data_IF_759153718222
#
_entry.id   IF_759153718222
#
_cell.length_a   1.000
_cell.length_b   1.000
_cell.length_c   1.000
_cell.angle_alpha   90.00
_cell.angle_beta   90.00
_cell.angle_gamma   90.00
#
_symmetry.space_group_name_H-M   'P 1'
#
loop_
_entity.id
_entity.type
_entity.pdbx_description
1 polymer ?
#
# COMPACT_ATOMS: atom_id res chain seq x y z
N UNK A 1 7.66 1.34 14.72
CA UNK A 1 6.66 2.20 14.09
C UNK A 1 6.42 1.77 12.59
N UNK A 2 4.61 2.51 12.67
CA UNK A 2 4.56 1.82 11.68
C UNK A 2 4.15 3.29 10.64
N UNK A 3 4.51 3.07 9.49
CA UNK A 3 4.78 3.92 8.62
C UNK A 3 3.95 4.19 7.36
N UNK A 4 3.46 5.54 7.05
CA UNK A 4 2.71 5.22 5.39
C UNK A 4 3.64 6.30 4.67
N UNK A 5 3.91 6.15 3.97
CA UNK A 5 4.54 6.40 2.79
C UNK A 5 3.95 6.86 1.37
N UNK A 6 4.04 8.25 1.38
CA UNK A 6 2.96 8.83 0.00
C UNK A 6 4.32 9.53 -0.66
N UNK A 7 4.27 9.25 -2.02
CA UNK A 7 5.38 9.75 -3.01
C UNK A 7 4.36 10.00 -4.18
N UNK A 8 4.98 11.58 -4.31
CA UNK A 8 4.23 12.65 -5.59
C UNK A 8 5.04 12.66 -6.89
N UNK A 9 5.25 11.76 -7.88
CA UNK A 9 5.63 11.29 -8.85
C UNK A 9 5.02 12.35 -9.66
N UNK A 10 6.09 13.79 -10.58
CA UNK A 10 5.72 14.34 -11.58
C UNK A 10 5.89 14.29 -12.89
N UNK A 11 5.18 14.01 -13.67
CA UNK A 11 4.87 14.12 -14.75
C UNK A 11 5.64 14.91 -15.94
N UNK A 12 6.76 15.02 -15.31
CA UNK A 12 7.84 16.04 -15.72
C UNK A 12 9.39 15.47 -16.40
N UNK A 13 9.25 15.58 -17.68
CA UNK A 13 10.83 15.30 -17.93
C UNK A 13 11.89 16.96 -18.71
N UNK A 14 12.67 16.71 -17.91
CA UNK A 14 14.28 17.64 -18.30
C UNK A 14 14.93 17.34 -19.81
N UNK A 15 14.73 18.40 -20.41
CA UNK A 15 15.36 18.69 -21.89
C UNK A 15 16.61 19.28 -21.05
N UNK A 16 17.87 18.72 -21.50
CA UNK A 16 19.14 19.50 -21.26
C UNK A 16 19.56 20.46 -22.80
N UNK A 17 19.49 21.28 -22.96
CA UNK A 17 19.77 22.51 -23.82
C UNK A 17 21.15 23.09 -23.72
N UNK A 18 21.84 23.40 -24.70
CA UNK A 18 23.51 24.76 -24.75
C UNK A 18 23.10 25.85 -23.75
N UNK A 19 22.00 26.29 -24.28
CA UNK A 19 21.50 27.65 -23.65
C UNK A 19 20.97 27.76 -22.33
N UNK A 20 19.82 26.78 -21.88
CA UNK A 20 18.93 26.52 -20.83
C UNK A 20 18.41 25.24 -20.93
N UNK A 21 17.94 24.52 -19.56
CA UNK A 21 17.08 23.89 -19.64
C UNK A 21 15.85 24.08 -19.93
N UNK A 22 15.06 23.09 -20.28
CA UNK A 22 13.81 23.38 -20.39
C UNK A 22 13.03 21.91 -19.40
N UNK A 23 11.55 22.39 -19.19
CA UNK A 23 11.05 21.31 -18.26
C UNK A 23 9.63 21.72 -19.64
N UNK A 24 9.21 20.13 -19.65
CA UNK A 24 8.10 19.91 -20.45
C UNK A 24 7.27 18.56 -19.85
N UNK A 25 6.21 19.09 -19.41
CA UNK A 25 5.34 17.86 -18.76
C UNK A 25 4.97 17.09 -19.84
N UNK A 26 5.32 15.52 -19.64
CA UNK A 26 5.17 14.22 -20.37
C UNK A 26 3.33 13.62 -20.33
N UNK A 27 2.89 13.70 -18.93
CA UNK A 27 2.12 13.29 -18.64
C UNK A 27 1.24 13.64 -17.38
N UNK A 28 0.04 13.11 -16.46
CA UNK A 28 -0.24 13.45 -15.28
C UNK A 28 0.62 13.42 -13.99
N UNK A 29 0.38 13.41 -12.82
CA UNK A 29 1.13 13.60 -11.83
C UNK A 29 0.46 12.29 -10.98
N UNK A 30 1.12 11.01 -10.78
CA UNK A 30 1.00 10.27 -10.09
C UNK A 30 0.99 10.04 -8.71
N UNK A 31 0.11 9.71 -7.73
CA UNK A 31 0.25 9.86 -6.33
C UNK A 31 0.53 8.34 -5.74
N UNK A 32 1.37 7.94 -5.32
CA UNK A 32 1.58 6.73 -5.15
C UNK A 32 1.85 6.32 -3.14
N UNK A 33 1.20 5.50 -2.79
CA UNK A 33 0.82 5.05 -1.34
C UNK A 33 1.70 3.88 -1.15
N UNK A 34 2.56 4.09 0.00
CA UNK A 34 3.18 2.60 0.04
C UNK A 34 3.39 2.57 1.87
N UNK A 35 2.95 1.51 2.41
CA UNK A 35 3.02 0.97 3.89
C UNK A 35 3.30 -0.27 4.09
N UNK A 36 3.94 -0.61 5.41
CA UNK A 36 4.21 -2.03 5.97
C UNK A 36 3.29 -1.94 7.23
N UNK A 37 2.65 -2.96 7.20
CA UNK A 37 1.88 -3.48 8.34
C UNK A 37 2.09 -4.83 8.92
N UNK A 38 1.99 -4.98 10.62
CA UNK A 38 1.67 -6.23 11.22
C UNK A 38 0.74 -6.12 11.57
N UNK A 39 -0.10 -7.68 11.56
CA UNK A 39 -1.69 -7.94 11.99
C UNK A 39 -1.74 -9.11 12.60
N UNK A 40 -2.27 -9.47 13.62
CA UNK A 40 -2.84 -10.39 14.22
C UNK A 40 -3.92 -10.89 13.89
N UNK A 41 -4.42 -12.22 13.14
CA UNK A 41 -5.07 -12.80 12.22
C UNK A 41 -5.63 -14.32 13.39
N UNK A 42 -6.82 -14.05 13.88
CA UNK A 42 -7.22 -15.61 14.17
C UNK A 42 -7.81 -16.53 13.14
N UNK A 43 -8.31 -15.83 12.05
CA UNK A 43 -8.53 -17.00 11.46
C UNK A 43 -8.04 -16.45 9.68
N UNK A 44 -7.05 -17.14 9.11
CA UNK A 44 -6.38 -17.19 8.13
C UNK A 44 -7.16 -17.15 6.82
N UNK A 45 -8.37 -17.03 6.82
CA UNK A 45 -9.41 -16.87 5.83
C UNK A 45 -9.50 -15.54 5.35
N UNK A 46 -9.79 -14.56 7.00
CA UNK A 46 -9.81 -13.25 6.76
C UNK A 46 -8.21 -12.80 5.62
N UNK A 47 -7.31 -13.35 6.07
CA UNK A 47 -6.34 -12.82 5.25
C UNK A 47 -6.61 -13.08 3.70
N UNK A 48 -7.02 -14.59 3.74
CA UNK A 48 -6.33 -14.57 2.02
C UNK A 48 -7.58 -14.37 1.26
N UNK A 49 -8.84 -13.41 2.00
CA UNK A 49 -9.69 -12.74 1.36
C UNK A 49 -9.21 -11.26 1.05
N UNK A 50 -8.26 -10.86 1.37
CA UNK A 50 -7.57 -9.61 1.09
C UNK A 50 -6.62 -10.18 0.31
N UNK A 51 -5.74 -10.96 0.09
CA UNK A 51 -5.27 -11.48 -1.03
C UNK A 51 -5.81 -11.54 -2.06
N UNK A 52 -7.81 -12.13 -2.06
CA UNK A 52 -7.92 -12.20 -3.46
C UNK A 52 -8.31 -10.98 -3.66
N UNK A 53 -9.08 -10.29 -3.00
CA UNK A 53 -9.11 -8.67 -3.91
C UNK A 53 -7.58 -8.17 -4.22
N UNK A 54 -6.39 -8.38 -3.71
CA UNK A 54 -5.58 -7.58 -4.04
C UNK A 54 -5.23 -8.43 -5.94
N UNK A 55 -4.97 -9.70 -5.92
CA UNK A 55 -4.98 -10.47 -7.00
C UNK A 55 -5.91 -10.43 -7.87
N UNK A 56 -7.04 -9.47 -7.73
CA UNK A 56 -7.93 -9.13 -8.53
C UNK A 56 -7.86 -7.98 -9.78
N UNK A 57 -6.93 -7.24 -9.07
CA UNK A 57 -6.55 -5.92 -9.84
C UNK A 57 -7.65 -4.69 -9.74
N UNK A 58 -8.11 -4.90 -9.02
CA UNK A 58 -9.16 -3.94 -9.31
C UNK A 58 -9.42 -3.26 -8.27
N UNK A 59 -9.53 -1.55 -8.59
CA UNK A 59 -9.33 -0.24 -7.52
C UNK A 59 -10.15 -0.78 -6.39
N UNK A 60 -9.42 -0.62 -5.44
CA UNK A 60 -9.97 -1.06 -3.85
C UNK A 60 -9.99 0.29 -3.26
N UNK A 61 -11.17 0.16 -2.53
CA UNK A 61 -11.36 1.80 -1.97
C UNK A 61 -10.27 1.60 -0.89
N UNK A 62 -9.90 3.37 -0.67
CA UNK A 62 -9.05 4.01 0.33
C UNK A 62 -9.62 4.58 0.99
N UNK A 63 -9.97 4.48 2.58
CA UNK A 63 -9.91 5.57 3.49
C UNK A 63 -9.31 5.76 4.71
N UNK A 64 -9.11 6.45 5.00
CA UNK A 64 -7.82 6.64 6.31
C UNK A 64 -8.52 7.39 6.96
N UNK A 65 -8.27 7.51 8.44
CA UNK A 65 -9.29 8.26 9.73
C UNK A 65 -9.02 9.92 9.56
N UNK A 66 -8.02 10.30 9.45
CA UNK A 66 -7.72 11.67 9.12
C UNK A 66 -8.77 12.18 7.25
N UNK A 67 -8.82 10.98 6.71
CA UNK A 67 -9.48 11.70 5.37
C UNK A 67 -11.11 11.31 5.50
N UNK A 68 -11.79 12.48 4.96
CA UNK A 68 -12.84 12.29 5.00
C UNK A 68 -13.27 12.15 3.45
N UNK A 69 -12.83 12.24 2.14
CA UNK A 69 -13.11 11.19 0.93
C UNK A 69 -12.29 10.16 1.04
N UNK A 70 -13.29 9.44 0.17
CA UNK A 70 -13.23 8.17 0.16
C UNK A 70 -12.10 8.43 -1.23
N UNK A 71 -11.02 8.01 -1.23
CA UNK A 71 -10.26 7.55 -2.41
C UNK A 71 -10.15 5.80 -3.09
N UNK A 72 -9.49 5.74 -4.34
CA UNK A 72 -9.58 4.23 -4.86
C UNK A 72 -7.88 4.59 -4.82
N UNK A 73 -7.77 3.13 -4.76
CA UNK A 73 -5.78 2.81 -4.63
C UNK A 73 -6.28 1.18 -6.18
N UNK A 74 -5.25 1.21 -6.95
CA UNK A 74 -4.81 0.29 -7.71
C UNK A 74 -3.32 -0.37 -7.46
N UNK A 75 -3.59 -1.46 -6.25
CA UNK A 75 -2.47 -2.34 -5.68
C UNK A 75 -1.82 -3.06 -6.84
N UNK A 76 -0.32 -2.52 -7.01
CA UNK A 76 0.42 -3.58 -8.18
C UNK A 76 1.22 -3.93 -7.49
N UNK A 77 1.64 -3.75 -6.29
CA UNK A 77 2.87 -4.51 -5.38
C UNK A 77 2.10 -5.14 -4.23
N UNK A 78 2.61 -6.01 -3.97
CA UNK A 78 2.32 -6.84 -2.79
C UNK A 78 3.16 -7.60 -2.33
N UNK A 79 3.41 -7.79 -0.53
CA UNK A 79 4.67 -8.73 -0.25
C UNK A 79 3.68 -9.04 1.27
N UNK A 80 4.44 -10.57 1.58
CA UNK A 80 3.62 -10.57 2.79
C UNK A 80 4.37 -11.83 3.30
N UNK A 81 4.99 -11.54 4.74
CA UNK A 81 5.70 -13.03 5.39
C UNK A 81 4.73 -12.96 6.69
N UNK A 82 4.70 -14.52 7.51
CA UNK A 82 4.52 -15.18 8.37
C UNK A 82 5.59 -15.07 9.29
N UNK A 83 4.94 -14.71 10.81
CA UNK A 83 5.74 -15.21 11.79
C UNK A 83 5.25 -15.56 13.13
N UNK A 84 5.34 -16.85 12.52
CA UNK A 84 5.25 -17.62 13.74
C UNK A 84 3.94 -17.97 14.47
N UNK A 85 3.66 -18.90 14.97
CA UNK A 85 2.39 -19.00 15.68
C UNK A 85 2.64 -18.55 17.40
N UNK A 86 2.14 -17.66 17.35
CA UNK A 86 1.73 -17.01 19.37
C UNK A 86 1.19 -17.71 19.91
N UNK A 87 1.01 -18.34 21.04
CA UNK A 87 -0.03 -18.86 21.72
C UNK A 87 -0.10 -17.39 22.88
N UNK A 88 -1.24 -16.69 23.25
CA UNK A 88 -1.38 -16.01 24.29
C UNK A 88 -2.10 -16.65 25.46
N UNK A 89 -0.90 -16.95 26.48
CA UNK A 89 -1.63 -17.59 27.36
C UNK A 89 -2.28 -17.23 28.53
N UNK A 90 -2.90 -15.71 28.44
CA UNK A 90 -2.88 -14.91 29.55
C UNK A 90 -4.92 -14.87 28.83
N UNK A 91 -5.31 -14.74 27.41
CA UNK A 91 -6.53 -15.05 26.67
C UNK A 91 -7.19 -16.37 26.07
N UNK A 92 -5.89 -17.13 26.22
CA UNK A 92 -6.44 -18.70 25.79
C UNK A 92 -6.91 -18.76 24.02
N UNK A 93 -6.36 -17.62 23.60
CA UNK A 93 -6.55 -17.04 22.12
C UNK A 93 -4.61 -17.59 21.19
N UNK A 94 -5.05 -18.17 20.23
CA UNK A 94 -4.07 -18.45 19.55
C UNK A 94 -4.27 -17.74 18.54
N UNK A 95 -3.12 -16.76 18.13
CA UNK A 95 -3.02 -16.00 16.94
C UNK A 95 -1.86 -15.99 15.53
N UNK A 96 -1.83 -15.81 14.16
CA UNK A 96 -0.81 -15.33 13.19
C UNK A 96 -0.66 -14.30 12.84
N UNK A 97 0.61 -14.05 13.50
CA UNK A 97 1.43 -12.73 13.33
C UNK A 97 1.59 -12.72 11.55
N UNK A 98 1.14 -11.68 10.93
CA UNK A 98 1.41 -11.49 9.59
C UNK A 98 2.04 -10.04 9.28
N UNK A 99 3.15 -10.43 8.62
CA UNK A 99 3.96 -8.65 8.54
C UNK A 99 3.23 -8.62 6.73
N UNK A 100 2.77 -7.47 6.18
CA UNK A 100 2.92 -7.65 4.97
C UNK A 100 3.05 -6.32 4.14
N UNK A 101 3.56 -5.71 3.36
CA UNK A 101 3.70 -4.27 3.02
C UNK A 101 2.71 -4.35 1.40
N UNK A 102 2.20 -3.47 1.11
CA UNK A 102 1.09 -2.96 0.21
C UNK A 102 2.27 -1.58 -0.67
N UNK A 103 2.30 -1.83 -1.94
CA UNK A 103 2.14 -0.18 -2.62
C UNK A 103 1.07 0.22 -3.71
N UNK A 104 0.68 1.02 -3.67
CA UNK A 104 -0.55 1.27 -5.33
C UNK A 104 -0.45 2.92 -5.42
N UNK A 105 -0.74 3.17 -6.56
CA UNK A 105 -1.62 4.46 -7.13
C UNK A 105 -2.63 4.73 -6.91
N UNK A 106 -2.69 6.03 -6.53
CA UNK A 106 -3.97 6.50 -6.40
C UNK A 106 -4.78 7.18 -7.44
N UNK A 107 -6.02 6.77 -7.63
CA UNK A 107 -7.36 7.02 -8.58
C UNK A 107 -7.98 8.56 -8.48
#
# INVERSE_FOLDING_TARGET
>A
MASLDTILELGVSKIACISKNYYLKIGANEERISFEATIFIEHLEHFNGLIDKIKACKPLSLSTLESTQMRHILIDTFSSKTQSWQLDSMRNLTYHTKVFNISGVVL
#
